data_IF_419273270695
#
_entry.id   IF_419273270695
#
_cell.length_a   1.000
_cell.length_b   1.000
_cell.length_c   1.000
_cell.angle_alpha   90.00
_cell.angle_beta   90.00
_cell.angle_gamma   90.00
#
_symmetry.space_group_name_H-M   'P 1'
#
loop_
_entity.id
_entity.type
_entity.pdbx_description
1 polymer ?
#
# COMPACT_ATOMS: atom_id res chain seq x y z
N UNK A 1 -14.59 -36.34 -12.92
CA UNK A 1 -13.70 -35.90 -13.83
C UNK A 1 -12.36 -35.19 -13.86
N UNK A 2 -11.67 -36.19 -14.47
CA UNK A 2 -10.07 -35.60 -13.93
C UNK A 2 -10.12 -33.56 -14.71
N UNK A 3 -9.87 -32.48 -14.00
CA UNK A 3 -9.35 -31.17 -14.44
C UNK A 3 -8.34 -31.72 -15.36
N UNK A 4 -8.74 -31.16 -16.86
CA UNK A 4 -8.10 -30.69 -17.77
C UNK A 4 -7.07 -30.13 -17.60
N UNK A 5 -5.29 -30.38 -17.78
CA UNK A 5 -4.08 -29.59 -17.08
C UNK A 5 -4.14 -28.73 -18.11
N UNK A 6 -4.13 -27.34 -17.42
CA UNK A 6 -4.00 -25.82 -18.12
C UNK A 6 -2.72 -26.27 -19.25
N UNK A 7 -3.45 -25.75 -20.10
CA UNK A 7 -2.05 -25.29 -21.56
C UNK A 7 -1.63 -24.59 -21.42
N UNK A 8 0.09 -24.76 -20.97
CA UNK A 8 0.95 -23.56 -21.10
C UNK A 8 0.32 -22.36 -21.81
N UNK A 9 0.55 -21.01 -21.83
CA UNK A 9 0.43 -19.91 -22.44
C UNK A 9 1.53 -19.75 -23.44
N UNK A 10 1.35 -20.00 -25.05
CA UNK A 10 2.16 -20.10 -26.13
C UNK A 10 2.49 -18.32 -26.62
N UNK A 11 2.32 -17.62 -25.15
CA UNK A 11 2.41 -16.24 -25.24
C UNK A 11 3.83 -16.12 -24.38
N UNK A 12 5.31 -15.44 -24.89
CA UNK A 12 6.58 -14.83 -24.38
C UNK A 12 5.61 -14.23 -22.72
N UNK A 13 6.43 -14.66 -21.63
CA UNK A 13 5.09 -14.08 -20.40
C UNK A 13 5.43 -12.48 -20.03
N UNK A 14 4.26 -12.03 -20.26
CA UNK A 14 4.44 -10.94 -19.55
C UNK A 14 4.93 -10.45 -18.27
N UNK A 15 6.22 -9.38 -18.29
CA UNK A 15 6.19 -8.90 -16.89
C UNK A 15 5.17 -8.51 -15.88
N UNK A 16 3.63 -8.07 -16.41
CA UNK A 16 2.64 -8.07 -15.41
C UNK A 16 2.19 -9.11 -15.13
N UNK A 17 2.11 -10.46 -15.68
CA UNK A 17 1.54 -11.49 -15.46
C UNK A 17 2.26 -12.38 -14.27
N UNK A 18 3.30 -11.38 -13.38
CA UNK A 18 3.81 -11.94 -11.67
C UNK A 18 2.92 -11.38 -11.13
N UNK A 19 1.99 -10.28 -11.08
CA UNK A 19 1.53 -10.02 -10.16
C UNK A 19 -0.64 -10.11 -10.17
N UNK A 20 -0.87 -10.72 -8.93
CA UNK A 20 -2.13 -10.81 -9.28
C UNK A 20 -3.31 -10.23 -9.99
N UNK A 21 -4.06 -10.61 -10.58
CA UNK A 21 -5.07 -9.58 -11.17
C UNK A 21 -6.09 -8.43 -10.23
N UNK A 22 -6.18 -8.77 -9.25
CA UNK A 22 -6.41 -7.56 -7.74
C UNK A 22 -5.51 -6.37 -8.03
N UNK A 23 -4.22 -6.78 -8.00
CA UNK A 23 -2.89 -5.64 -7.83
C UNK A 23 -3.31 -5.13 -8.99
N UNK A 24 -3.21 -5.75 -10.45
CA UNK A 24 -2.74 -5.15 -11.69
C UNK A 24 -4.53 -3.98 -11.31
N UNK A 25 -5.70 -4.68 -11.10
CA UNK A 25 -7.16 -3.76 -10.97
C UNK A 25 -6.44 -2.36 -10.15
N UNK A 26 -5.89 -2.54 -8.66
CA UNK A 26 -5.69 -1.77 -7.71
C UNK A 26 -4.67 -0.59 -8.68
N UNK A 27 -3.56 -1.29 -9.26
CA UNK A 27 -2.65 -0.24 -10.28
C UNK A 27 -3.04 0.48 -11.02
N UNK A 28 -3.87 -0.45 -12.22
CA UNK A 28 -4.84 0.67 -13.27
C UNK A 28 -5.81 1.68 -13.01
N UNK A 29 -6.48 1.54 -11.46
CA UNK A 29 -7.25 2.21 -10.85
C UNK A 29 -6.32 3.64 -10.24
N UNK A 30 -5.72 3.55 -9.87
CA UNK A 30 -4.50 4.83 -9.35
C UNK A 30 -4.21 5.53 -10.37
N UNK A 31 -3.60 4.62 -11.16
CA UNK A 31 -3.60 5.21 -12.77
C UNK A 31 -3.71 5.93 -14.01
N UNK A 32 -5.34 5.62 -13.82
CA UNK A 32 -6.46 5.84 -14.50
C UNK A 32 -7.27 7.29 -13.46
N UNK A 33 -7.08 7.16 -12.26
CA UNK A 33 -7.34 8.52 -11.46
C UNK A 33 -6.16 9.12 -11.73
N UNK A 34 -5.34 9.36 -12.09
CA UNK A 34 -4.09 10.42 -12.27
C UNK A 34 -4.63 10.83 -14.21
N UNK A 35 -4.60 9.97 -14.69
CA UNK A 35 -5.02 10.74 -16.30
C UNK A 35 -6.26 11.56 -15.73
N UNK A 36 -7.29 10.94 -15.01
CA UNK A 36 -8.83 12.03 -15.29
C UNK A 36 -8.30 13.06 -14.29
N UNK A 37 -7.35 12.85 -12.93
CA UNK A 37 -6.64 14.39 -12.77
C UNK A 37 -6.52 15.18 -13.55
N UNK A 38 -5.17 14.54 -13.90
CA UNK A 38 -4.65 15.29 -15.16
C UNK A 38 -5.33 16.14 -16.15
N UNK A 39 -6.96 15.29 -16.68
CA UNK A 39 -7.37 15.95 -17.67
C UNK A 39 -8.00 16.87 -16.95
N UNK A 40 -8.80 17.40 -15.79
CA UNK A 40 -9.48 18.07 -14.93
C UNK A 40 -8.64 19.03 -14.99
N UNK A 41 -7.46 18.90 -13.96
CA UNK A 41 -6.53 19.84 -13.98
C UNK A 41 -6.35 20.58 -15.37
N UNK A 42 -5.81 20.04 -16.63
CA UNK A 42 -5.16 21.31 -17.80
C UNK A 42 -6.74 21.91 -17.99
N UNK A 43 -7.93 21.15 -17.97
CA UNK A 43 -9.16 21.75 -18.33
C UNK A 43 -9.48 22.98 -17.56
N UNK A 44 -8.60 22.71 -16.21
CA UNK A 44 -9.18 23.80 -14.97
C UNK A 44 -8.04 25.11 -15.69
N UNK A 45 -7.05 24.60 -15.93
CA UNK A 45 -6.08 25.81 -16.43
C UNK A 45 -6.17 26.79 -17.61
N UNK A 46 -6.70 25.94 -18.82
CA UNK A 46 -7.93 26.75 -19.48
C UNK A 46 -9.04 27.70 -19.01
N UNK A 47 -9.73 26.70 -18.23
CA UNK A 47 -10.37 27.76 -18.13
C UNK A 47 -10.35 28.83 -17.02
N UNK A 48 -9.40 28.68 -16.45
CA UNK A 48 -8.99 29.92 -15.12
C UNK A 48 -8.53 31.04 -16.33
N UNK A 49 -7.56 30.67 -17.68
CA UNK A 49 -7.03 31.78 -18.39
C UNK A 49 -7.92 32.27 -19.00
N UNK A 50 -9.22 31.84 -19.43
CA UNK A 50 -10.21 31.85 -20.32
C UNK A 50 -10.76 32.86 -19.32
N UNK A 51 -11.46 33.17 -18.04
CA UNK A 51 -12.05 33.74 -17.06
C UNK A 51 -11.20 34.45 -17.10
N UNK A 52 -9.99 34.88 -16.44
CA UNK A 52 -8.95 35.81 -16.55
C UNK A 52 -8.91 37.18 -17.50
N UNK A 53 -8.86 36.21 -18.67
CA UNK A 53 -8.72 37.11 -20.08
C UNK A 53 -10.31 37.93 -20.18
N UNK A 54 -11.42 37.10 -19.74
CA UNK A 54 -12.30 37.83 -20.05
C UNK A 54 -12.56 38.94 -19.06
N UNK A 55 -12.77 38.70 -17.63
CA UNK A 55 -12.55 39.73 -16.61
C UNK A 55 -12.07 40.71 -16.77
N UNK A 56 -10.68 40.52 -17.14
CA UNK A 56 -9.31 41.72 -16.96
C UNK A 56 -9.62 42.69 -18.75
N UNK A 57 -10.60 42.27 -19.25
CA UNK A 57 -11.47 43.11 -20.90
C UNK A 57 -10.04 42.84 -21.92
N UNK A 58 -9.68 41.88 -21.54
CA UNK A 58 -8.27 41.08 -22.96
C UNK A 58 -8.88 40.75 -23.61
N UNK A 59 -10.10 39.67 -23.33
CA UNK A 59 -10.60 39.28 -24.28
C UNK A 59 -11.40 39.71 -25.87
N UNK A 60 -11.56 41.35 -25.61
CA UNK A 60 -12.06 42.10 -26.90
C UNK A 60 -11.03 42.35 -27.43
N UNK A 61 -9.39 41.70 -27.72
CA UNK A 61 -7.96 42.34 -27.73
C UNK A 61 -7.87 41.04 -28.58
N UNK A 62 -7.95 39.72 -28.14
CA UNK A 62 -8.30 38.39 -28.77
C UNK A 62 -9.32 38.56 -29.98
N UNK A 63 -10.65 39.03 -29.52
CA UNK A 63 -11.36 38.42 -30.79
C UNK A 63 -11.33 39.81 -31.63
N UNK A 64 -10.35 41.38 -31.16
CA UNK A 64 -10.18 42.16 -32.60
C UNK A 64 -9.11 41.65 -33.16
N UNK A 65 -8.41 40.44 -33.15
CA UNK A 65 -7.29 39.92 -33.92
C UNK A 65 -7.93 39.18 -35.00
N UNK A 66 -9.00 38.66 -34.84
CA UNK A 66 -10.20 38.21 -35.85
C UNK A 66 -10.10 36.60 -35.53
N UNK A 67 -11.47 36.26 -36.19
CA UNK A 67 -11.53 34.74 -36.36
C UNK A 67 -10.68 33.80 -35.96
N UNK A 68 -9.39 33.83 -36.72
CA UNK A 68 -8.93 32.92 -36.86
C UNK A 68 -7.92 33.14 -35.32
N UNK A 69 -7.84 34.18 -34.82
CA UNK A 69 -7.11 34.13 -33.50
C UNK A 69 -7.87 33.04 -32.53
N UNK A 70 -8.94 33.65 -32.39
CA UNK A 70 -10.13 32.49 -31.54
C UNK A 70 -9.70 30.61 -31.77
N UNK A 71 -10.01 30.55 -33.36
CA UNK A 71 -9.58 28.92 -33.87
C UNK A 71 -8.20 28.67 -33.44
N UNK A 72 -7.15 29.30 -33.69
CA UNK A 72 -6.14 28.84 -33.17
C UNK A 72 -5.95 28.97 -31.41
N UNK A 73 -6.63 29.79 -30.82
CA UNK A 73 -6.54 28.88 -29.38
C UNK A 73 -7.24 27.73 -28.86
N UNK A 74 -8.40 27.62 -29.58
CA UNK A 74 -8.79 26.57 -29.56
C UNK A 74 -8.55 25.47 -30.18
N UNK A 75 -8.16 25.00 -31.45
CA UNK A 75 -7.27 24.43 -31.66
C UNK A 75 -5.71 24.03 -30.87
N UNK A 76 -5.58 24.96 -30.16
CA UNK A 76 -4.44 24.92 -29.26
C UNK A 76 -4.30 23.85 -27.97
N UNK A 77 -5.57 24.26 -27.93
CA UNK A 77 -6.54 23.47 -26.17
C UNK A 77 -6.60 22.05 -26.87
N UNK A 78 -7.16 21.93 -28.05
CA UNK A 78 -7.31 20.63 -28.35
C UNK A 78 -6.07 19.62 -28.58
N UNK A 79 -5.25 20.49 -29.69
CA UNK A 79 -3.97 19.67 -29.77
C UNK A 79 -3.47 19.45 -28.63
N UNK A 80 -3.41 20.42 -27.68
CA UNK A 80 -2.37 20.05 -26.41
C UNK A 80 -3.12 18.85 -25.43
N UNK A 81 -4.34 18.66 -25.52
CA UNK A 81 -5.23 17.75 -24.79
C UNK A 81 -4.93 16.19 -25.40
N UNK A 82 -5.02 16.07 -26.63
CA UNK A 82 -4.88 15.34 -27.65
C UNK A 82 -3.30 14.59 -27.33
N UNK A 83 -2.13 15.62 -27.40
CA UNK A 83 -0.80 15.31 -27.09
C UNK A 83 -0.99 14.57 -26.04
N UNK A 84 -1.16 15.06 -24.78
CA UNK A 84 -1.45 14.51 -23.36
C UNK A 84 -1.78 13.27 -23.29
N UNK A 85 -3.24 12.63 -24.05
CA UNK A 85 -3.42 11.53 -24.00
C UNK A 85 -3.02 10.47 -24.83
N UNK A 86 -2.11 11.28 -25.87
CA UNK A 86 -0.79 10.41 -26.53
C UNK A 86 -0.11 9.86 -25.54
N UNK A 87 0.84 10.96 -24.77
CA UNK A 87 1.80 10.71 -23.80
C UNK A 87 0.91 9.69 -23.13
N UNK A 88 0.40 9.66 -22.19
CA UNK A 88 -0.74 9.34 -21.46
C UNK A 88 -0.35 7.66 -22.08
N UNK A 89 -1.35 7.15 -23.34
CA UNK A 89 -1.30 6.16 -23.65
C UNK A 89 -0.15 5.42 -24.05
N UNK A 90 0.96 6.01 -24.46
CA UNK A 90 2.77 5.50 -24.62
C UNK A 90 3.19 5.18 -23.19
N UNK A 91 2.76 5.89 -22.22
CA UNK A 91 3.16 5.51 -20.86
C UNK A 91 2.42 4.86 -20.15
N UNK A 92 1.39 4.20 -20.48
CA UNK A 92 0.31 3.81 -20.18
C UNK A 92 0.94 1.88 -19.58
N UNK A 93 1.74 1.23 -20.42
CA UNK A 93 2.66 0.04 -20.05
C UNK A 93 3.37 -0.21 -19.47
N UNK A 94 4.45 1.25 -19.25
CA UNK A 94 5.64 1.07 -18.74
C UNK A 94 4.96 1.49 -17.42
N UNK A 95 4.50 2.66 -17.13
CA UNK A 95 3.71 3.05 -16.09
C UNK A 95 3.32 2.70 -15.25
N UNK A 96 2.25 1.53 -15.69
CA UNK A 96 1.46 0.46 -14.63
C UNK A 96 2.28 -0.58 -14.30
N UNK A 97 3.58 -0.97 -15.31
CA UNK A 97 4.50 -1.93 -14.65
C UNK A 97 5.48 -1.39 -13.41
N UNK A 98 5.95 0.07 -13.51
CA UNK A 98 6.48 0.66 -12.71
C UNK A 98 5.86 0.76 -11.40
N UNK A 99 4.77 1.36 -11.41
CA UNK A 99 3.65 1.59 -10.20
C UNK A 99 3.54 -0.56 -9.70
N UNK A 100 2.97 -1.23 -10.38
CA UNK A 100 2.99 -2.06 -9.41
C UNK A 100 4.41 -2.93 -9.06
N UNK A 101 5.77 -2.84 -9.70
CA UNK A 101 6.94 -3.09 -9.08
C UNK A 101 6.91 -2.06 -7.70
N UNK A 102 6.92 -1.01 -7.60
CA UNK A 102 6.85 0.03 -6.62
C UNK A 102 5.41 -0.68 -5.25
N UNK A 103 4.63 -0.36 -5.62
CA UNK A 103 3.08 -0.90 -4.54
C UNK A 103 3.40 -2.10 -4.04
N UNK A 104 4.22 -3.23 -4.91
CA UNK A 104 3.89 -4.91 -5.04
C UNK A 104 5.42 -5.31 -5.09
N UNK A 105 6.60 -4.58 -4.43
CA UNK A 105 7.58 -5.51 -4.94
C UNK A 105 7.90 -6.84 -4.13
N UNK A 106 7.23 -6.31 -2.92
CA UNK A 106 7.90 -7.83 -1.93
C UNK A 106 6.93 -8.56 -1.97
N UNK A 107 5.67 -8.75 -2.58
CA UNK A 107 4.86 -9.85 -3.10
C UNK A 107 4.87 -10.96 -3.04
N UNK A 108 6.45 -11.20 -3.96
CA UNK A 108 6.88 -12.77 -4.37
C UNK A 108 7.52 -13.45 -3.07
N UNK A 109 8.13 -12.54 -1.63
CA UNK A 109 8.84 -12.42 -0.94
C UNK A 109 7.13 -12.88 0.33
N UNK A 110 6.10 -12.11 0.40
CA UNK A 110 5.02 -12.09 1.41
C UNK A 110 3.94 -13.72 0.91
N UNK A 111 4.84 -14.45 -0.18
CA UNK A 111 4.04 -15.67 -0.76
C UNK A 111 4.32 -16.43 0.13
N UNK A 112 5.78 -16.55 0.14
CA UNK A 112 6.64 -17.54 1.85
C UNK A 112 5.97 -17.79 3.17
N UNK A 113 4.82 -16.40 3.01
CA UNK A 113 4.15 -16.02 4.58
C UNK A 113 2.82 -15.94 4.09
N UNK A 114 2.45 -16.90 3.49
CA UNK A 114 0.90 -17.12 3.01
C UNK A 114 0.20 -17.35 3.83
N UNK A 115 0.30 -18.45 5.17
CA UNK A 115 -0.24 -18.88 5.65
C UNK A 115 -0.92 -18.22 7.24
N UNK A 116 -0.03 -17.31 6.90
CA UNK A 116 -0.75 -16.80 8.85
C UNK A 116 -1.33 -15.16 7.83
N UNK A 117 -2.65 -16.12 7.82
CA UNK A 117 -4.10 -15.21 7.51
C UNK A 117 -4.27 -13.98 8.67
N UNK A 118 -4.75 -15.02 9.42
CA UNK A 118 -4.79 -14.39 10.97
C UNK A 118 -3.61 -13.54 11.57
N UNK A 119 -2.85 -13.71 11.29
CA UNK A 119 -1.87 -12.55 11.85
C UNK A 119 -1.78 -11.25 11.14
N UNK A 120 -1.43 -12.11 9.34
CA UNK A 120 -2.23 -10.40 8.73
C UNK A 120 -3.34 -9.34 9.29
N UNK A 121 -4.34 -10.10 9.45
CA UNK A 121 -5.37 -9.22 9.82
C UNK A 121 -5.97 -8.85 11.00
N UNK A 122 -5.20 -9.27 12.07
CA UNK A 122 -4.59 -8.81 13.32
C UNK A 122 -3.35 -7.09 13.11
N UNK A 123 -2.88 -7.47 12.34
CA UNK A 123 -1.61 -6.65 12.11
C UNK A 123 -2.41 -5.21 10.98
N UNK A 124 -3.72 -6.22 10.43
CA UNK A 124 -4.69 -5.24 10.10
C UNK A 124 -5.49 -3.85 10.74
N UNK A 125 -5.65 -4.57 11.35
CA UNK A 125 -6.45 -4.20 12.80
C UNK A 125 -5.91 -3.18 13.33
N UNK A 126 -4.64 -3.65 13.95
CA UNK A 126 -3.98 -2.54 14.53
C UNK A 126 -3.56 -1.40 13.76
N UNK A 127 -2.78 -1.29 12.55
CA UNK A 127 -2.58 -0.75 12.14
C UNK A 127 -3.82 0.51 11.72
N UNK A 128 -4.78 0.13 11.36
CA UNK A 128 -6.23 1.38 11.34
C UNK A 128 -6.42 1.61 12.64
N UNK A 129 -6.23 1.00 13.87
CA UNK A 129 -6.76 1.36 14.94
C UNK A 129 -5.12 3.18 15.34
N UNK A 130 -4.03 2.42 15.02
CA UNK A 130 -3.05 3.36 14.92
C UNK A 130 -3.63 4.34 14.31
N UNK A 131 -3.79 4.64 13.13
CA UNK A 131 -3.94 5.22 12.12
C UNK A 131 -5.43 6.49 12.25
N UNK A 132 -6.20 5.83 12.75
CA UNK A 132 -7.62 6.39 13.40
C UNK A 132 -7.06 7.19 14.99
N UNK A 133 -6.46 6.54 15.16
CA UNK A 133 -5.80 7.24 16.69
C UNK A 133 -4.80 8.41 16.20
N UNK A 134 -4.13 8.51 15.37
CA UNK A 134 -3.36 9.50 15.01
C UNK A 134 -3.96 10.50 14.19
N UNK A 135 -5.27 10.04 13.37
CA UNK A 135 -5.78 11.04 12.60
C UNK A 135 -6.87 11.80 14.31
N UNK A 136 -7.36 11.61 14.89
CA UNK A 136 -8.11 11.81 16.13
C UNK A 136 -6.69 12.81 17.10
N UNK A 137 -6.15 12.38 17.53
CA UNK A 137 -4.84 12.88 17.96
C UNK A 137 -4.74 14.18 17.69
N UNK A 138 -4.52 14.28 16.19
CA UNK A 138 -4.40 15.33 15.31
C UNK A 138 -4.99 16.55 14.95
N UNK A 139 -6.29 15.52 14.87
CA UNK A 139 -7.62 16.79 14.74
C UNK A 139 -7.48 17.45 16.61
N UNK A 140 -7.55 16.82 17.36
CA UNK A 140 -7.36 17.72 18.71
C UNK A 140 -6.40 18.35 19.10
N UNK A 141 -5.40 18.19 18.32
CA UNK A 141 -3.98 18.89 18.49
C UNK A 141 -4.02 20.24 18.10
N UNK A 142 -4.90 20.59 17.30
CA UNK A 142 -4.94 21.80 16.42
C UNK A 142 -6.01 22.36 16.58
N UNK A 143 -5.15 23.56 17.00
CA UNK A 143 -5.88 24.83 17.48
C UNK A 143 -6.78 25.60 17.05
N UNK A 144 -7.79 26.25 17.76
CA UNK A 144 -9.15 26.93 17.29
C UNK A 144 -8.58 27.76 15.75
N UNK A 145 -7.90 28.61 15.79
CA UNK A 145 -6.61 29.15 14.32
C UNK A 145 -6.53 28.65 13.65
N UNK A 146 -6.89 27.08 13.28
CA UNK A 146 -6.24 26.21 12.23
C UNK A 146 -8.03 26.07 11.45
N UNK A 147 -9.09 26.28 12.66
CA UNK A 147 -10.09 25.88 11.95
C UNK A 147 -10.65 27.22 11.67
N UNK A 148 -10.38 28.06 11.69
CA UNK A 148 -10.69 29.45 11.56
C UNK A 148 -10.45 29.97 10.17
N UNK A 149 -8.81 29.47 10.25
CA UNK A 149 -8.30 29.00 9.13
C UNK A 149 -8.60 28.57 7.72
N UNK A 150 -9.13 27.27 7.87
CA UNK A 150 -9.74 26.53 7.22
C UNK A 150 -11.21 27.10 6.62
N UNK A 151 -12.00 27.52 8.01
CA UNK A 151 -13.85 28.19 6.89
C UNK A 151 -13.26 29.62 6.46
N UNK A 152 -12.46 29.99 6.89
CA UNK A 152 -12.10 31.49 6.02
C UNK A 152 -11.42 30.96 4.24
N UNK A 153 -10.68 30.21 4.18
CA UNK A 153 -10.35 29.71 2.96
C UNK A 153 -11.46 28.94 2.31
N UNK A 154 -12.19 28.42 2.92
CA UNK A 154 -13.33 27.69 2.27
C UNK A 154 -14.40 28.69 1.58
N UNK A 155 -14.73 29.93 2.77
CA UNK A 155 -15.30 30.90 2.55
C UNK A 155 -14.89 31.97 1.79
N UNK A 156 -13.31 32.10 1.00
CA UNK A 156 -12.59 32.99 -0.10
C UNK A 156 -12.87 31.94 -1.09
N UNK A 157 -12.94 30.46 -1.14
CA UNK A 157 -13.12 30.31 -2.19
C UNK A 157 -14.36 29.77 -2.97
N UNK A 158 -15.36 29.69 -1.93
CA UNK A 158 -16.79 29.79 -2.36
C UNK A 158 -17.51 31.38 -3.05
N UNK A 159 -16.58 32.14 -2.33
CA UNK A 159 -17.07 33.62 -2.99
C UNK A 159 -16.17 34.13 -3.92
N UNK A 160 -14.95 34.08 -4.44
CA UNK A 160 -14.02 34.50 -5.08
C UNK A 160 -13.84 33.97 -6.26
N UNK A 161 -13.74 32.53 -6.44
CA UNK A 161 -13.68 31.33 -7.75
C UNK A 161 -14.67 31.42 -8.41
N UNK A 162 -14.04 31.82 -10.13
CA UNK A 162 -14.70 32.06 -11.10
C UNK A 162 -14.58 29.95 -11.26
N UNK A 163 -15.65 29.89 -12.46
CA UNK A 163 -15.34 28.58 -13.02
C UNK A 163 -14.58 27.59 -13.07
N UNK A 164 -13.62 28.36 -13.72
CA UNK A 164 -12.64 27.88 -14.46
C UNK A 164 -11.64 27.48 -13.09
N UNK A 165 -11.42 28.33 -11.87
CA UNK A 165 -10.29 27.80 -10.93
C UNK A 165 -11.18 26.75 -10.06
N UNK A 166 -12.72 26.98 -9.98
CA UNK A 166 -13.01 24.93 -9.19
C UNK A 166 -13.08 24.58 -10.09
N UNK A 167 -12.93 24.18 -11.55
CA UNK A 167 -12.41 23.04 -11.73
C UNK A 167 -10.56 23.03 -12.37
N UNK A 168 -10.19 23.67 -11.56
CA UNK A 168 -8.64 23.52 -11.35
C UNK A 168 -8.77 22.77 -10.10
N UNK A 169 -9.37 23.57 -8.91
CA UNK A 169 -9.34 23.49 -7.47
C UNK A 169 -9.67 21.82 -7.27
N UNK A 170 -10.92 21.68 -8.32
CA UNK A 170 -11.18 20.03 -7.88
C UNK A 170 -10.26 18.71 -8.58
N UNK A 171 -9.45 19.77 -9.64
CA UNK A 171 -8.43 18.70 -10.01
C UNK A 171 -7.17 18.30 -9.62
N UNK A 172 -6.88 19.64 -8.76
CA UNK A 172 -5.36 19.61 -7.48
C UNK A 172 -6.14 18.98 -6.82
N UNK A 173 -7.41 18.78 -5.76
CA UNK A 173 -8.00 18.15 -4.37
C UNK A 173 -8.32 16.86 -4.82
N UNK A 174 -8.21 16.42 -6.42
CA UNK A 174 -8.43 14.91 -6.76
C UNK A 174 -7.31 14.15 -6.72
N UNK A 175 -5.80 15.07 -6.87
CA UNK A 175 -4.37 14.43 -7.08
C UNK A 175 -4.03 14.18 -5.85
N UNK A 176 -4.74 15.22 -5.23
CA UNK A 176 -3.91 15.09 -3.36
C UNK A 176 -4.52 13.67 -2.98
N UNK A 177 -5.91 13.22 -3.31
CA UNK A 177 -6.65 12.57 -2.87
C UNK A 177 -6.00 11.18 -3.27
N UNK A 178 -5.60 11.02 -4.80
CA UNK A 178 -4.96 9.66 -5.35
C UNK A 178 -3.39 9.67 -5.04
N UNK A 179 -2.76 11.00 -4.54
CA UNK A 179 -1.45 10.33 -3.73
C UNK A 179 -1.37 9.88 -2.28
N UNK A 180 -2.73 10.37 -1.80
CA UNK A 180 -2.53 10.02 -0.21
C UNK A 180 -3.28 8.57 -0.41
N UNK A 181 -4.13 8.33 -1.38
CA UNK A 181 -4.48 6.81 -1.67
C UNK A 181 -3.07 6.40 -1.62
N UNK A 182 -2.01 6.48 -2.48
CA UNK A 182 -1.14 5.92 -3.30
C UNK A 182 0.15 5.50 -2.42
N UNK A 183 -0.02 6.86 -0.79
CA UNK A 183 0.99 6.55 0.05
C UNK A 183 0.42 5.69 1.05
N UNK A 184 -1.15 5.27 1.43
CA UNK A 184 -1.80 4.74 2.33
C UNK A 184 -1.37 3.16 1.54
N UNK A 185 -1.15 2.77 0.39
CA UNK A 185 -0.70 2.07 -0.43
C UNK A 185 0.66 0.83 0.20
N UNK A 186 1.66 2.25 -0.17
CA UNK A 186 2.63 1.84 0.19
C UNK A 186 2.88 1.71 0.90
N UNK A 187 2.72 2.58 2.22
CA UNK A 187 3.09 2.48 3.68
C UNK A 187 2.45 1.06 4.27
N UNK A 188 1.16 0.78 3.80
CA UNK A 188 0.58 -0.78 4.21
C UNK A 188 0.92 -2.05 3.72
N UNK A 189 1.52 -2.00 2.17
CA UNK A 189 2.66 -2.86 2.04
C UNK A 189 3.78 -2.93 2.16
N UNK A 190 4.54 -2.23 2.96
CA UNK A 190 5.86 -2.13 3.61
C UNK A 190 6.09 -2.06 4.53
N UNK A 191 4.63 -1.45 5.25
CA UNK A 191 4.64 -1.69 7.07
C UNK A 191 4.15 -2.94 7.16
N UNK A 192 3.26 -3.73 7.00
CA UNK A 192 2.51 -4.97 7.07
C UNK A 192 4.18 -5.84 6.96
N UNK A 193 4.61 -6.03 5.56
CA UNK A 193 5.73 -6.55 5.24
C UNK A 193 6.93 -6.60 6.85
N UNK A 194 7.54 -5.28 7.03
CA UNK A 194 8.23 -5.02 7.68
C UNK A 194 8.10 -5.58 9.22
N UNK A 195 6.91 -5.67 9.80
CA UNK A 195 5.96 -6.61 10.94
C UNK A 195 6.14 -8.03 10.15
N UNK A 196 5.85 -8.46 9.80
CA UNK A 196 5.48 -10.06 9.27
C UNK A 196 7.43 -10.78 9.52
N UNK A 197 8.40 -9.72 8.91
CA UNK A 197 9.30 -10.05 8.94
C UNK A 197 10.34 -10.30 10.00
N UNK A 198 9.77 -9.40 10.73
CA UNK A 198 10.20 -9.86 12.33
C UNK A 198 9.64 -11.04 13.24
N UNK A 199 7.96 -10.97 13.12
CA UNK A 199 7.52 -11.89 13.74
C UNK A 199 8.20 -13.39 13.68
N UNK A 200 8.52 -13.37 12.46
CA UNK A 200 9.03 -14.42 11.41
C UNK A 200 10.63 -14.96 12.37
N UNK A 201 11.24 -13.91 11.98
CA UNK A 201 12.67 -13.94 12.48
C UNK A 201 12.30 -14.77 13.88
N UNK A 202 11.61 -14.19 15.14
CA UNK A 202 11.51 -14.49 16.36
C UNK A 202 11.03 -15.73 16.70
N UNK A 203 9.89 -16.26 15.75
CA UNK A 203 9.78 -17.82 15.06
C UNK A 203 10.77 -18.50 15.02
N UNK A 204 11.90 -18.33 13.86
CA UNK A 204 12.40 -18.86 13.50
C UNK A 204 13.95 -18.96 14.81
N UNK A 205 14.39 -17.57 15.22
CA UNK A 205 15.15 -17.94 16.69
C UNK A 205 14.78 -19.01 17.73
N UNK A 206 12.98 -18.88 18.02
CA UNK A 206 12.63 -19.63 19.13
C UNK A 206 12.98 -21.61 18.59
N UNK A 207 12.78 -21.76 17.30
CA UNK A 207 13.02 -22.80 17.02
C UNK A 207 14.43 -23.11 16.96
N UNK A 208 15.35 -22.55 16.58
CA UNK A 208 16.77 -23.10 16.69
C UNK A 208 17.31 -22.77 18.17
N UNK A 209 16.88 -22.18 19.49
CA UNK A 209 16.48 -22.36 20.45
C UNK A 209 16.29 -23.81 20.72
N UNK A 210 14.96 -23.98 20.85
CA UNK A 210 14.57 -25.31 21.19
C UNK A 210 15.43 -26.47 19.77
N UNK A 211 15.87 -26.47 19.17
CA UNK A 211 16.78 -27.09 18.42
C UNK A 211 17.89 -27.59 18.96
N UNK A 212 18.77 -26.37 19.38
CA UNK A 212 19.89 -26.27 20.41
C UNK A 212 19.66 -26.66 21.81
N UNK A 213 18.62 -26.52 22.30
CA UNK A 213 17.91 -27.21 23.80
C UNK A 213 18.11 -28.76 23.34
N UNK A 214 17.34 -29.33 22.53
CA UNK A 214 17.21 -30.79 22.22
C UNK A 214 18.40 -31.31 21.77
N UNK A 215 19.29 -30.77 21.19
CA UNK A 215 20.82 -31.30 20.93
C UNK A 215 21.95 -31.47 21.79
N UNK A 216 21.62 -30.29 22.71
CA UNK A 216 22.60 -30.55 24.02
C UNK A 216 22.17 -31.13 25.06
N UNK A 217 20.60 -31.65 25.08
CA UNK A 217 19.91 -33.22 25.75
C UNK A 217 20.48 -34.41 25.02
N UNK A 218 20.50 -34.35 23.81
CA UNK A 218 20.91 -35.83 23.13
C UNK A 218 23.00 -36.24 23.75
N UNK A 219 23.52 -35.09 24.12
CA UNK A 219 24.55 -35.19 24.52
C UNK A 219 24.46 -35.00 26.14
N UNK A 220 24.41 -34.94 26.72
CA UNK A 220 23.87 -34.73 28.50
C UNK A 220 23.32 -36.16 29.37
N UNK A 221 24.12 -36.05 30.02
CA UNK A 221 24.21 -37.86 31.17
C UNK A 221 22.99 -37.55 31.95
N UNK A 222 22.96 -38.87 31.91
CA UNK A 222 21.71 -39.37 32.23
C UNK A 222 21.01 -38.26 34.11
N UNK A 223 22.15 -38.06 34.73
CA UNK A 223 21.67 -37.36 35.86
C UNK A 223 21.58 -36.36 35.61
N UNK A 224 21.93 -35.36 34.42
CA UNK A 224 21.25 -34.01 34.13
C UNK A 224 19.71 -34.05 33.65
N UNK A 225 20.06 -35.08 32.69
CA UNK A 225 18.01 -35.64 32.31
C UNK A 225 17.33 -35.45 33.30
N UNK A 226 17.92 -35.99 34.59
CA UNK A 226 16.83 -36.14 35.31
C UNK A 226 16.47 -35.33 35.85
N UNK A 227 17.66 -34.04 36.67
CA UNK A 227 17.70 -32.85 37.59
C UNK A 227 16.34 -31.89 35.94
N UNK A 228 16.63 -31.79 35.20
CA UNK A 228 16.22 -31.27 34.04
C UNK A 228 14.33 -31.54 34.00
N UNK A 229 14.57 -33.20 34.05
CA UNK A 229 12.94 -33.67 34.04
C UNK A 229 12.17 -33.09 35.69
N UNK A 230 12.73 -33.70 36.66
CA UNK A 230 12.51 -32.77 37.60
C UNK A 230 12.35 -31.51 38.34
N UNK A 231 13.03 -30.26 37.11
CA UNK A 231 12.97 -29.06 37.00
C UNK A 231 11.20 -28.77 36.64
N UNK A 232 11.57 -29.35 35.41
CA UNK A 232 10.17 -28.59 34.21
C UNK A 232 8.90 -29.49 34.97
N UNK A 233 8.88 -30.93 35.13
CA UNK A 233 7.64 -31.56 35.43
C UNK A 233 7.39 -31.32 36.90
N UNK A 234 8.28 -30.91 37.92
CA UNK A 234 8.00 -31.10 39.12
C UNK A 234 7.58 -32.51 40.07
N UNK A 235 7.98 -33.53 39.10
CA UNK A 235 7.76 -34.51 39.45
C UNK A 235 9.41 -35.54 39.43
N UNK A 236 9.81 -36.66 40.63
CA UNK A 236 10.66 -37.44 40.13
C UNK A 236 10.90 -38.18 39.20
N UNK A 237 12.13 -38.40 38.47
CA UNK A 237 12.29 -39.29 37.39
C UNK A 237 12.77 -41.04 37.86
N UNK A 238 12.67 -40.64 38.55
CA UNK A 238 13.31 -42.00 39.04
C UNK A 238 12.52 -42.43 40.29
N UNK A 239 11.46 -43.56 40.41
CA UNK A 239 10.80 -43.58 41.76
C UNK A 239 11.23 -45.24 42.47
N UNK A 240 11.64 -45.36 43.20
CA UNK A 240 12.33 -47.13 44.03
C UNK A 240 13.15 -47.32 42.86
N UNK A 241 13.85 -47.03 42.91
CA UNK A 241 15.07 -47.21 41.72
C UNK A 241 14.66 -47.35 40.26
N UNK A 242 13.61 -46.70 39.99
CA UNK A 242 12.97 -47.31 38.50
C UNK A 242 12.64 -46.08 37.68
N UNK A 243 12.82 -45.85 36.32
CA UNK A 243 12.33 -44.87 35.74
C UNK A 243 11.11 -44.50 35.87
N UNK A 244 10.48 -43.38 35.96
CA UNK A 244 9.14 -43.33 35.73
C UNK A 244 8.37 -43.48 34.42
N UNK A 245 7.12 -43.77 33.94
CA UNK A 245 6.52 -44.13 32.88
C UNK A 245 6.59 -42.75 32.30
N UNK A 246 6.41 -41.72 32.96
CA UNK A 246 6.47 -39.94 32.56
C UNK A 246 7.80 -39.56 32.33
N UNK A 247 8.54 -39.87 33.45
CA UNK A 247 10.04 -39.71 32.75
C UNK A 247 10.36 -40.43 31.08
N UNK A 248 9.88 -41.67 31.16
CA UNK A 248 10.31 -42.41 29.80
C UNK A 248 9.84 -41.64 28.94
N UNK A 249 8.29 -40.87 28.91
CA UNK A 249 7.74 -40.28 27.52
C UNK A 249 7.66 -39.22 27.64
N UNK A 250 8.66 -38.41 28.22
CA UNK A 250 9.45 -36.91 28.10
C UNK A 250 10.67 -37.41 27.61
N UNK A 251 11.38 -38.10 28.24
CA UNK A 251 12.74 -38.53 27.57
C UNK A 251 12.44 -38.70 26.03
N UNK A 252 11.61 -39.50 25.80
CA UNK A 252 11.54 -39.85 24.28
C UNK A 252 11.16 -38.50 23.44
N UNK A 253 9.99 -37.82 24.00
CA UNK A 253 9.85 -36.96 23.06
C UNK A 253 10.94 -35.80 23.05
N UNK A 254 12.17 -35.64 24.01
CA UNK A 254 13.20 -34.83 23.68
C UNK A 254 13.69 -35.59 23.09
N UNK A 255 14.70 -36.59 23.03
CA UNK A 255 15.34 -37.58 21.89
C UNK A 255 15.13 -37.72 20.63
N UNK A 256 13.62 -38.00 20.50
CA UNK A 256 13.15 -38.05 18.95
C UNK A 256 13.67 -36.84 18.28
#
# INVERSE_FOLDING_TARGET
>A
MPRKARKEPTRAPDPLDQFSTWDLRIAKMIYYSIIIASAITILGIWLTIIGWLVESGRWEIVVSWGLGAGALIIVGIVVLHLFLLVLFYVLFRGGILKLCQRLFKDRVLAKKYEDYTTLRLLIAVTLVSIYLFLITLALVILPSIFWELIANFWAYILTSFNPGEWVLFVGIVFFIIVVLIYLGFVLWNHGVFAVLKRVKRIEEEYEVEEEIKRDVLKGADEETLQKLYNKQTGKKAIYRGKETKGYISWKRSMLS
#
